data_IF_137341972865
#
_entry.id   IF_137341972865
#
_cell.length_a   1.000
_cell.length_b   1.000
_cell.length_c   1.000
_cell.angle_alpha   90.00
_cell.angle_beta   90.00
_cell.angle_gamma   90.00
#
_symmetry.space_group_name_H-M   'P 1'
#
loop_
_entity.id
_entity.type
_entity.pdbx_description
1 polymer ?
#
# COMPACT_ATOMS: atom_id res chain seq x y z
N UNK A 1 -12.95 -8.41 2.30
CA UNK A 1 -12.29 -7.35 1.98
C UNK A 1 -11.94 -7.02 0.46
N UNK A 2 -11.81 -5.73 0.12
CA UNK A 2 -11.83 -5.02 -1.05
C UNK A 2 -10.70 -5.69 -2.13
N UNK A 3 -10.02 -5.84 -1.97
CA UNK A 3 -8.44 -6.71 -2.57
C UNK A 3 -9.32 -7.97 -2.91
N UNK A 4 -10.12 -8.85 -2.24
CA UNK A 4 -10.49 -10.16 -2.97
C UNK A 4 -11.44 -9.81 -3.56
N UNK A 5 -12.36 -8.88 -3.10
CA UNK A 5 -13.56 -8.53 -3.55
C UNK A 5 -13.55 -8.25 -5.49
N UNK A 6 -12.36 -7.18 -5.51
CA UNK A 6 -11.60 -7.26 -6.88
C UNK A 6 -11.14 -7.89 -7.75
N UNK A 7 -10.76 -9.41 -7.36
CA UNK A 7 -9.46 -10.12 -7.24
C UNK A 7 -8.45 -9.74 -7.83
N UNK A 8 -7.64 -8.86 -7.28
CA UNK A 8 -6.70 -8.17 -7.36
C UNK A 8 -5.23 -9.11 -7.33
N UNK A 9 -5.40 -10.35 -6.53
CA UNK A 9 -3.92 -11.07 -6.68
C UNK A 9 -3.79 -11.72 -8.28
N UNK A 10 -4.92 -11.76 -8.88
CA UNK A 10 -4.32 -12.52 -10.41
C UNK A 10 -4.32 -11.17 -10.68
N UNK A 11 -4.67 -10.00 -11.55
CA UNK A 11 -4.75 -8.62 -11.79
C UNK A 11 -3.41 -8.02 -11.92
N UNK A 12 -3.12 -7.85 -10.46
CA UNK A 12 -2.24 -6.95 -10.27
C UNK A 12 -0.86 -7.38 -10.70
N UNK A 13 -0.12 -8.73 -11.60
CA UNK A 13 1.14 -8.82 -11.88
C UNK A 13 0.74 -8.24 -13.31
N UNK A 14 -0.35 -8.15 -14.28
CA UNK A 14 -0.55 -8.15 -15.12
C UNK A 14 -0.56 -6.34 -15.37
N UNK A 15 -0.77 -5.56 -14.18
CA UNK A 15 -1.56 -4.04 -14.62
C UNK A 15 0.11 -3.55 -14.02
N UNK A 16 0.47 -1.88 -15.08
CA UNK A 16 1.32 -1.23 -14.63
C UNK A 16 0.91 -0.35 -13.57
N UNK A 17 2.21 0.29 -13.30
CA UNK A 17 1.78 0.96 -12.07
C UNK A 17 1.32 2.41 -12.15
N UNK A 18 1.06 2.59 -13.19
CA UNK A 18 -0.32 4.11 -13.55
C UNK A 18 -1.79 3.57 -12.85
N UNK A 19 -1.93 2.15 -13.31
CA UNK A 19 -3.30 1.49 -13.01
C UNK A 19 -3.10 1.16 -11.21
N UNK A 20 -2.39 0.86 -10.74
CA UNK A 20 -2.32 0.08 -9.57
C UNK A 20 -1.99 1.35 -8.21
N UNK A 21 -1.86 2.43 -8.80
CA UNK A 21 -1.63 3.75 -7.92
C UNK A 21 -3.06 4.58 -8.11
N UNK A 22 -3.38 4.56 -9.43
CA UNK A 22 -5.57 5.04 -9.89
C UNK A 22 -6.18 4.08 -8.86
N UNK A 23 -6.09 2.97 -8.71
CA UNK A 23 -6.87 2.31 -8.01
C UNK A 23 -6.54 2.22 -6.64
N UNK A 24 -5.23 2.64 -6.18
CA UNK A 24 -4.70 3.22 -4.83
C UNK A 24 -5.66 3.72 -4.11
N UNK A 25 -5.99 5.57 -5.35
CA UNK A 25 -6.52 6.09 -4.69
C UNK A 25 -7.94 6.65 -5.05
N UNK A 26 -8.51 5.41 -5.62
CA UNK A 26 -10.05 5.14 -5.45
C UNK A 26 -10.18 4.27 -4.29
N UNK A 27 -9.56 3.89 -3.27
CA UNK A 27 -10.47 3.51 -2.17
C UNK A 27 -9.08 3.49 -0.91
N UNK A 28 -9.24 4.30 -0.41
CA UNK A 28 -7.92 4.09 1.05
C UNK A 28 -8.23 2.92 1.91
N UNK A 29 -9.52 1.85 1.63
CA UNK A 29 -8.93 0.77 2.44
C UNK A 29 -8.24 -0.35 1.53
N UNK A 30 -7.83 -0.08 -0.21
CA UNK A 30 -6.99 -1.05 -0.12
C UNK A 30 -5.44 -0.29 0.05
N UNK A 31 -5.10 0.21 1.21
CA UNK A 31 -3.98 1.19 1.12
C UNK A 31 -3.82 0.04 2.60
N UNK A 32 -2.02 0.16 3.04
CA UNK A 32 -1.99 -1.05 3.70
C UNK A 32 -1.81 0.05 5.04
N UNK A 33 -1.98 -0.48 5.96
CA UNK A 33 -2.62 0.55 7.85
C UNK A 33 -1.77 -0.18 8.59
N UNK A 34 -0.74 0.59 9.86
CA UNK A 34 -0.67 1.78 9.23
C UNK A 34 0.04 2.37 8.56
N UNK A 35 0.51 3.43 8.28
CA UNK A 35 1.26 3.70 7.43
C UNK A 35 2.44 5.44 7.95
N UNK A 36 3.64 5.41 7.86
CA UNK A 36 4.68 6.07 8.35
C UNK A 36 4.94 7.13 7.96
N UNK A 37 4.96 8.33 7.69
CA UNK A 37 5.27 9.23 6.57
C UNK A 37 6.21 10.02 6.63
N UNK A 38 7.45 10.24 6.25
CA UNK A 38 8.66 10.85 6.56
C UNK A 38 8.72 12.20 5.38
N UNK A 39 9.75 12.91 5.35
CA UNK A 39 10.13 13.85 4.31
C UNK A 39 10.73 12.74 3.02
N UNK A 40 11.11 11.76 3.36
CA UNK A 40 12.00 11.22 2.45
C UNK A 40 11.65 9.69 2.01
N UNK A 41 10.67 9.18 2.89
CA UNK A 41 10.51 8.40 3.35
C UNK A 41 9.00 7.80 3.75
N UNK A 42 8.01 6.46 2.90
CA UNK A 42 6.95 5.74 3.70
C UNK A 42 7.44 4.07 4.22
N UNK A 43 6.77 3.82 5.32
CA UNK A 43 6.65 2.65 6.02
C UNK A 43 5.35 2.35 5.99
N UNK A 44 5.05 0.99 5.07
CA UNK A 44 3.81 0.69 5.09
C UNK A 44 3.60 -0.28 6.18
N UNK A 45 3.06 -0.31 6.94
CA UNK A 45 2.86 -1.62 8.60
C UNK A 45 3.72 -1.59 9.75
N UNK A 46 3.16 -2.18 10.07
CA UNK A 46 3.97 -1.47 11.51
C UNK A 46 5.37 -2.80 11.34
N UNK A 47 6.25 -2.53 11.54
CA UNK A 47 7.84 -3.19 11.74
C UNK A 47 8.58 -2.55 12.61
N UNK A 48 8.44 -2.89 13.84
CA UNK A 48 9.33 -2.53 15.06
C UNK A 48 10.30 -2.20 14.72
N UNK A 49 11.22 -3.08 14.11
CA UNK A 49 12.55 -2.39 13.86
C UNK A 49 12.34 -1.72 12.59
N UNK A 50 11.71 -1.09 12.05
CA UNK A 50 12.27 -0.43 10.79
C UNK A 50 11.66 0.61 11.42
N UNK A 51 10.35 0.94 12.29
CA UNK A 51 10.00 2.20 12.71
C UNK A 51 11.07 2.75 13.64
N UNK A 52 12.21 1.69 14.68
CA UNK A 52 12.85 2.44 15.54
C UNK A 52 14.13 2.79 14.73
N UNK A 53 14.19 2.50 13.24
CA UNK A 53 15.56 3.46 12.29
C UNK A 53 15.17 4.68 12.37
N UNK A 54 13.73 5.36 11.99
CA UNK A 54 13.22 6.34 11.20
C UNK A 54 12.83 7.52 12.91
N UNK A 55 12.24 6.71 13.86
CA UNK A 55 11.97 7.65 14.98
C UNK A 55 13.06 7.91 15.74
#
# INVERSE_FOLDING_TARGET
MKYKELGLKDRLPEMSEKEQYEILATDGMLVKRPLLIGADFALPGFKEQEWQKVL
#
